data_IF_131902334849
#
_entry.id   IF_131902334849
#
_cell.length_a   1.000
_cell.length_b   1.000
_cell.length_c   1.000
_cell.angle_alpha   90.00
_cell.angle_beta   90.00
_cell.angle_gamma   90.00
#
_symmetry.space_group_name_H-M   'P 1'
#
loop_
_entity.id
_entity.type
_entity.pdbx_description
1 polymer ?
#
# COMPACT_ATOMS: atom_id res chain seq x y z
N UNK A 1 15.26 89.67 21.25
CA UNK A 1 15.28 90.50 22.58
C UNK A 1 15.94 89.10 23.35
N UNK A 2 17.20 88.86 23.54
CA UNK A 2 18.28 89.19 24.85
C UNK A 2 17.57 88.64 26.02
N UNK A 3 18.15 87.75 26.97
CA UNK A 3 19.36 87.53 27.91
C UNK A 3 19.46 86.06 28.23
N UNK A 4 20.85 86.02 27.93
CA UNK A 4 21.85 85.82 29.40
C UNK A 4 21.58 84.45 30.91
N UNK A 5 22.32 83.49 30.39
CA UNK A 5 23.55 83.64 30.91
C UNK A 5 23.98 82.85 31.75
N UNK A 6 24.37 81.85 32.51
CA UNK A 6 24.79 81.59 33.76
C UNK A 6 26.11 80.18 33.57
N UNK A 7 27.00 80.39 33.90
CA UNK A 7 28.08 79.41 33.82
C UNK A 7 28.51 78.81 35.11
N UNK A 8 28.13 77.42 35.55
CA UNK A 8 28.87 76.81 36.87
C UNK A 8 29.42 75.58 36.53
N UNK A 9 31.20 76.39 36.61
CA UNK A 9 31.93 74.76 36.74
C UNK A 9 31.49 73.95 37.96
N UNK A 10 31.48 72.78 37.82
CA UNK A 10 32.25 72.12 38.90
C UNK A 10 32.53 70.52 38.26
N UNK A 11 33.86 70.63 39.20
CA UNK A 11 34.88 69.39 39.36
C UNK A 11 34.85 68.09 38.89
N UNK A 12 36.02 67.79 37.85
CA UNK A 12 35.92 66.17 37.51
C UNK A 12 36.42 65.53 38.90
N UNK A 13 35.94 64.19 39.45
CA UNK A 13 36.18 63.67 40.06
C UNK A 13 36.02 61.68 39.20
N UNK A 14 37.16 61.60 38.85
CA UNK A 14 37.45 60.35 38.20
C UNK A 14 37.57 59.56 38.78
N UNK A 15 36.71 58.14 39.58
CA UNK A 15 36.77 56.83 40.05
C UNK A 15 36.99 56.06 39.13
N UNK A 16 38.55 55.36 38.65
CA UNK A 16 38.21 53.99 37.73
C UNK A 16 37.95 53.26 38.75
N UNK A 17 37.00 52.79 37.45
CA UNK A 17 36.46 51.38 37.91
C UNK A 17 37.31 50.26 37.21
N UNK A 18 38.45 49.59 37.40
CA UNK A 18 38.85 48.17 36.47
C UNK A 18 37.97 47.11 36.38
N UNK A 19 37.23 47.16 35.15
CA UNK A 19 36.20 45.94 35.13
C UNK A 19 37.46 44.88 34.61
N UNK A 20 38.03 43.64 35.47
CA UNK A 20 38.45 42.32 35.12
C UNK A 20 37.30 42.01 34.18
N UNK A 21 37.64 41.55 33.14
CA UNK A 21 36.69 40.68 32.04
C UNK A 21 37.61 39.15 32.10
N UNK A 22 36.64 38.43 33.04
CA UNK A 22 37.08 37.05 33.02
C UNK A 22 36.53 36.59 31.90
N UNK A 23 37.48 36.32 30.79
CA UNK A 23 36.68 35.18 29.66
C UNK A 23 36.23 33.69 30.15
N UNK A 24 35.45 33.81 30.06
CA UNK A 24 35.06 32.08 30.40
C UNK A 24 34.92 31.57 29.19
N UNK A 25 35.98 31.02 28.50
CA UNK A 25 35.52 30.60 27.41
C UNK A 25 35.20 28.86 27.87
N UNK A 26 34.30 28.41 27.74
CA UNK A 26 33.50 27.16 27.84
C UNK A 26 33.63 26.73 26.75
N UNK A 27 34.48 25.48 26.66
CA UNK A 27 34.72 24.45 25.24
C UNK A 27 33.18 24.16 24.42
N UNK A 28 33.18 24.39 23.50
CA UNK A 28 32.29 23.92 22.75
C UNK A 28 32.59 22.49 22.53
N UNK A 29 31.91 22.00 23.33
CA UNK A 29 31.74 20.02 22.94
C UNK A 29 31.34 19.97 21.50
N UNK A 30 32.07 19.66 20.38
CA UNK A 30 31.42 19.66 19.33
C UNK A 30 30.59 18.12 19.74
N UNK A 31 29.60 18.75 19.38
CA UNK A 31 28.58 17.44 18.87
C UNK A 31 28.76 16.32 17.84
N UNK A 32 29.67 15.38 18.26
CA UNK A 32 30.08 14.32 17.09
C UNK A 32 28.48 14.25 16.49
N UNK A 33 28.95 14.18 15.48
CA UNK A 33 28.08 13.45 14.07
C UNK A 33 27.43 12.21 14.47
N UNK A 34 26.28 11.98 15.31
CA UNK A 34 26.04 10.36 15.65
C UNK A 34 25.97 10.09 14.04
N UNK A 35 27.33 9.54 12.92
CA UNK A 35 27.10 8.83 11.87
C UNK A 35 25.45 7.71 12.05
N UNK A 36 24.87 8.73 11.17
CA UNK A 36 23.64 8.16 10.84
C UNK A 36 23.84 6.33 10.35
N UNK A 37 23.38 5.68 11.08
CA UNK A 37 23.97 4.67 10.72
C UNK A 37 22.97 3.75 9.49
N UNK A 38 23.82 3.28 8.49
CA UNK A 38 23.49 3.18 7.38
C UNK A 38 21.94 1.88 7.36
N UNK A 39 20.83 2.80 6.54
CA UNK A 39 19.38 1.74 6.56
C UNK A 39 20.09 0.49 6.20
N UNK A 40 20.01 -0.57 7.11
CA UNK A 40 20.22 -2.09 6.92
C UNK A 40 20.04 -2.85 5.60
N UNK A 41 18.99 -2.33 5.25
CA UNK A 41 18.12 -2.68 4.00
C UNK A 41 17.06 -1.94 3.35
N UNK A 42 17.81 -1.16 2.35
CA UNK A 42 17.38 0.13 1.53
C UNK A 42 16.27 -0.76 0.83
N UNK A 43 14.94 0.22 0.40
CA UNK A 43 14.37 0.20 -0.64
C UNK A 43 14.96 0.10 -2.14
N UNK A 44 15.26 -0.40 -2.81
CA UNK A 44 15.61 -0.79 -4.13
C UNK A 44 14.17 -0.49 -4.96
N UNK A 45 14.63 0.65 -6.16
CA UNK A 45 13.50 0.60 -7.41
C UNK A 45 14.10 0.13 -8.26
N UNK A 46 13.37 -0.79 -9.05
CA UNK A 46 13.75 -1.73 -9.93
C UNK A 46 12.74 -1.77 -11.24
N UNK A 47 13.24 -2.30 -12.23
CA UNK A 47 12.51 -2.45 -13.67
C UNK A 47 12.97 -3.61 -14.14
N UNK A 48 12.08 -4.70 -14.34
CA UNK A 48 12.49 -6.49 -15.37
C UNK A 48 11.44 -6.24 -16.47
N UNK A 49 12.27 -6.45 -17.35
CA UNK A 49 11.14 -7.17 -18.59
C UNK A 49 10.55 -8.23 -18.37
N UNK A 50 8.88 -8.21 -18.69
CA UNK A 50 8.55 -9.78 -18.76
C UNK A 50 7.30 -9.40 -19.80
N UNK A 51 7.39 -10.32 -20.71
CA UNK A 51 6.59 -10.52 -21.80
C UNK A 51 6.45 -9.65 -22.87
N UNK A 52 7.62 -8.55 -22.81
CA UNK A 52 7.62 -7.27 -23.39
C UNK A 52 7.57 -5.95 -22.65
N UNK A 53 6.71 -5.95 -21.27
CA UNK A 53 6.41 -5.33 -20.46
C UNK A 53 7.67 -4.81 -19.90
N UNK A 54 7.80 -3.59 -19.02
CA UNK A 54 8.63 -3.17 -18.57
C UNK A 54 7.97 -2.81 -17.23
N UNK A 55 7.96 -3.93 -16.13
CA UNK A 55 7.74 -4.16 -15.02
C UNK A 55 8.27 -3.71 -13.78
N UNK A 56 7.69 -2.42 -13.19
CA UNK A 56 8.67 -1.83 -12.05
C UNK A 56 8.12 -2.62 -10.66
N UNK A 57 9.30 -2.75 -9.88
CA UNK A 57 8.95 -3.57 -8.53
C UNK A 57 9.77 -2.54 -7.42
N UNK A 58 9.33 -2.74 -6.28
CA UNK A 58 10.20 -2.87 -5.21
C UNK A 58 10.96 -3.75 -4.56
N UNK A 59 12.13 -3.87 -4.03
CA UNK A 59 12.81 -4.82 -3.56
C UNK A 59 13.13 -4.40 -2.30
N UNK A 60 13.56 -5.19 -1.12
CA UNK A 60 14.16 -4.83 0.26
C UNK A 60 14.43 -6.57 0.90
N UNK A 61 15.35 -6.76 2.27
CA UNK A 61 15.93 -7.45 2.84
C UNK A 61 16.69 -8.41 1.96
N UNK A 62 17.17 -9.29 3.36
CA UNK A 62 18.15 -10.55 2.86
C UNK A 62 16.98 -11.51 1.33
N UNK A 63 17.75 -11.20 0.50
CA UNK A 63 17.50 -12.48 -0.64
C UNK A 63 17.13 -14.25 -0.26
N UNK A 64 17.78 -14.15 0.80
CA UNK A 64 17.73 -15.46 1.34
C UNK A 64 16.86 -15.72 1.98
N UNK A 65 16.65 -14.84 3.02
CA UNK A 65 15.19 -15.03 3.66
C UNK A 65 13.84 -15.30 3.39
N UNK A 66 12.85 -15.76 3.93
CA UNK A 66 11.48 -15.79 3.32
C UNK A 66 10.98 -14.77 2.48
N UNK A 67 10.68 -15.32 1.26
CA UNK A 67 10.04 -14.49 0.25
C UNK A 67 8.62 -13.56 0.62
N UNK A 68 8.52 -12.43 0.93
CA UNK A 68 6.79 -12.03 0.79
C UNK A 68 6.60 -11.41 -0.94
N UNK A 69 5.67 -11.79 -1.20
CA UNK A 69 5.41 -11.08 -2.40
C UNK A 69 3.87 -10.85 -2.36
N UNK A 70 4.05 -9.29 -2.69
CA UNK A 70 3.26 -8.26 -1.90
C UNK A 70 2.31 -7.85 -3.27
N UNK A 71 1.21 -8.22 -3.48
CA UNK A 71 0.11 -7.71 -4.65
C UNK A 71 -0.75 -6.41 -4.41
N UNK A 72 -0.82 -5.32 -4.89
CA UNK A 72 -1.20 -4.21 -4.85
C UNK A 72 -2.95 -4.91 -4.94
N UNK A 73 -3.68 -3.54 -4.15
CA UNK A 73 -5.05 -3.28 -4.99
C UNK A 73 -5.39 -1.53 -5.73
N UNK A 74 -6.53 -1.65 -5.97
CA UNK A 74 -7.29 -0.26 -6.99
C UNK A 74 -7.43 0.41 -5.86
N UNK A 75 -6.75 2.17 -6.02
CA UNK A 75 -6.42 2.50 -7.33
C UNK A 75 -4.69 2.81 -6.80
N UNK A 76 -4.29 1.80 -5.89
CA UNK A 76 -2.92 1.93 -5.12
C UNK A 76 -2.12 1.30 -6.48
N UNK A 77 -0.46 1.07 -6.15
CA UNK A 77 0.87 0.81 -6.84
C UNK A 77 1.72 -0.12 -5.69
N UNK A 78 2.57 -1.00 -5.69
CA UNK A 78 3.54 -1.34 -4.72
C UNK A 78 3.96 -0.34 -3.76
N UNK A 79 3.41 0.93 -4.12
CA UNK A 79 3.58 2.03 -3.29
C UNK A 79 2.98 1.62 -1.64
N UNK A 80 1.61 1.29 -2.00
CA UNK A 80 1.02 0.97 -0.43
C UNK A 80 1.76 0.25 0.63
N UNK A 81 2.39 -0.78 0.13
CA UNK A 81 3.45 -1.62 0.96
C UNK A 81 4.74 -0.62 1.33
N UNK A 82 5.11 0.40 1.37
CA UNK A 82 6.15 1.30 2.01
C UNK A 82 6.29 1.11 3.73
N UNK A 83 5.20 1.27 4.33
CA UNK A 83 5.05 0.92 5.73
C UNK A 83 5.50 -0.68 5.78
N UNK A 84 4.91 -1.59 5.39
CA UNK A 84 5.95 -2.79 5.94
C UNK A 84 7.20 -2.97 4.88
N UNK A 85 7.85 -2.44 4.29
CA UNK A 85 9.31 -2.89 3.61
C UNK A 85 10.13 -2.00 5.04
N UNK A 86 9.51 -0.98 5.46
CA UNK A 86 10.47 -0.50 7.03
C UNK A 86 10.25 -1.54 7.86
N UNK A 87 9.80 -1.91 8.29
CA UNK A 87 9.11 -2.67 9.46
C UNK A 87 9.50 -4.81 9.53
N UNK A 88 9.69 -5.30 8.20
CA UNK A 88 9.93 -6.08 7.85
C UNK A 88 11.15 -6.52 6.67
N UNK A 89 11.85 -5.72 6.58
CA UNK A 89 12.39 -5.79 5.83
C UNK A 89 14.13 -6.44 6.29
N UNK A 90 14.03 -6.24 7.69
CA UNK A 90 14.85 -6.79 8.71
C UNK A 90 15.04 -8.33 8.47
N UNK A 91 14.17 -8.96 8.11
CA UNK A 91 13.79 -10.43 8.68
C UNK A 91 13.42 -11.42 7.40
N UNK A 92 12.74 -10.46 6.04
CA UNK A 92 11.86 -11.04 4.86
C UNK A 92 12.63 -10.50 3.81
N UNK A 93 12.59 -10.93 2.61
CA UNK A 93 12.47 -10.73 1.32
C UNK A 93 11.40 -10.08 0.91
N UNK A 94 11.26 -9.22 0.74
CA UNK A 94 9.78 -8.12 0.29
C UNK A 94 10.19 -7.77 -1.27
N UNK A 95 9.10 -8.12 -1.96
CA UNK A 95 9.08 -7.70 -3.46
C UNK A 95 7.61 -7.03 -3.61
N UNK A 96 7.46 -6.31 -4.24
CA UNK A 96 6.05 -5.52 -4.58
C UNK A 96 6.10 -4.99 -6.00
N UNK A 97 5.54 -6.07 -7.04
CA UNK A 97 5.27 -5.70 -8.56
C UNK A 97 4.23 -4.37 -8.50
N UNK A 98 4.50 -3.46 -9.40
CA UNK A 98 3.20 -2.56 -9.95
C UNK A 98 2.77 -3.46 -11.27
N UNK A 99 1.37 -3.98 -11.13
CA UNK A 99 0.69 -4.67 -12.39
C UNK A 99 0.96 -3.84 -13.63
N UNK A 100 1.21 -4.07 -15.09
CA UNK A 100 0.56 -3.68 -16.25
C UNK A 100 -0.64 -2.85 -16.24
N UNK A 101 -0.62 -1.25 -16.12
CA UNK A 101 -1.34 -0.09 -16.36
C UNK A 101 -1.43 0.60 -14.90
N UNK A 102 -0.47 -0.10 -13.97
CA UNK A 102 -0.69 0.51 -12.58
C UNK A 102 0.54 1.49 -11.92
N UNK A 103 1.10 2.52 -11.18
CA UNK A 103 2.14 2.83 -11.03
C UNK A 103 3.07 2.96 -11.99
N UNK A 104 4.40 2.30 -11.68
CA UNK A 104 5.09 2.84 -13.05
C UNK A 104 5.76 1.67 -13.60
N UNK A 105 4.75 0.83 -13.39
CA UNK A 105 5.05 -0.23 -14.91
C UNK A 105 4.69 0.20 -16.28
N UNK A 106 4.60 -0.07 -17.39
CA UNK A 106 4.33 0.08 -18.76
C UNK A 106 2.61 0.11 -18.43
N UNK A 107 1.91 0.81 -19.24
CA UNK A 107 0.37 0.71 -19.85
C UNK A 107 0.63 0.68 -21.36
N UNK A 108 0.26 -0.48 -21.57
CA UNK A 108 -0.22 -0.94 -22.90
C UNK A 108 -1.33 -0.46 -23.36
N UNK A 109 -1.75 0.09 -24.67
CA UNK A 109 -2.83 0.41 -24.88
C UNK A 109 -3.72 -0.67 -25.06
N UNK A 110 -4.87 -0.52 -24.81
CA UNK A 110 -5.80 -1.47 -24.45
C UNK A 110 -6.60 -2.22 -25.31
N UNK A 111 -6.31 -1.36 -26.59
CA UNK A 111 -7.17 -2.26 -27.59
C UNK A 111 -5.73 -2.88 -28.17
N UNK A 112 -4.65 -3.53 -27.27
CA UNK A 112 -3.76 -4.13 -27.98
C UNK A 112 -3.12 -4.51 -26.34
N UNK A 113 -3.82 -4.88 -25.51
CA UNK A 113 -3.45 -5.66 -23.81
C UNK A 113 -4.88 -5.35 -23.64
N UNK A 114 -4.96 -7.19 -23.38
CA UNK A 114 -6.77 -7.38 -22.29
C UNK A 114 -5.99 -7.07 -21.03
N UNK A 115 -7.02 -5.81 -20.51
CA UNK A 115 -6.64 -5.85 -19.60
C UNK A 115 -7.62 -7.07 -18.04
N UNK A 116 -7.33 -8.00 -18.02
CA UNK A 116 -8.13 -9.09 -17.50
C UNK A 116 -7.25 -9.87 -16.56
N UNK A 117 -7.73 -9.87 -14.79
CA UNK A 117 -7.55 -10.80 -14.02
C UNK A 117 -6.68 -11.67 -14.64
N UNK A 118 -7.36 -12.80 -15.35
CA UNK A 118 -6.37 -13.41 -16.05
C UNK A 118 -4.90 -13.21 -16.36
N UNK A 119 -4.87 -12.20 -17.31
CA UNK A 119 -3.81 -12.02 -17.87
C UNK A 119 -2.48 -11.01 -17.07
N UNK A 120 -3.42 -10.45 -16.31
CA UNK A 120 -2.29 -9.84 -14.67
C UNK A 120 -1.73 -10.65 -14.41
N UNK A 121 -2.40 -11.80 -13.89
CA UNK A 121 -1.43 -12.98 -13.14
C UNK A 121 -1.02 -13.58 -13.96
N UNK A 122 -1.31 -13.76 -15.06
CA UNK A 122 -0.32 -14.61 -16.08
C UNK A 122 1.30 -14.15 -15.89
N UNK A 123 1.36 -12.62 -16.26
CA UNK A 123 2.35 -11.45 -16.22
C UNK A 123 2.89 -11.65 -14.91
N UNK A 124 2.28 -11.48 -13.59
CA UNK A 124 3.07 -11.52 -12.47
C UNK A 124 3.59 -13.05 -12.27
N UNK A 125 3.03 -14.20 -12.69
CA UNK A 125 3.75 -15.89 -12.69
C UNK A 125 5.33 -15.52 -13.60
N UNK A 126 4.84 -15.30 -14.35
CA UNK A 126 6.35 -14.82 -15.62
C UNK A 126 7.40 -13.94 -14.77
N UNK A 127 6.57 -12.71 -14.22
CA UNK A 127 7.38 -11.87 -13.00
C UNK A 127 8.17 -12.65 -12.26
N UNK A 128 7.14 -13.22 -11.33
CA UNK A 128 8.19 -14.30 -10.72
C UNK A 128 9.28 -15.24 -10.76
N UNK A 129 8.89 -16.10 -11.94
CA UNK A 129 10.09 -16.82 -12.70
C UNK A 129 11.15 -16.03 -13.06
N UNK A 130 11.12 -14.44 -13.85
CA UNK A 130 12.11 -13.63 -14.12
C UNK A 130 13.01 -13.40 -13.12
N UNK A 131 12.44 -13.05 -11.77
CA UNK A 131 12.77 -12.94 -10.57
C UNK A 131 13.49 -13.91 -9.77
N UNK A 132 13.51 -15.64 -10.47
CA UNK A 132 13.98 -16.39 -9.84
C UNK A 132 12.88 -16.94 -8.09
N UNK A 133 11.92 -16.58 -8.12
CA UNK A 133 11.33 -16.74 -7.19
C UNK A 133 10.75 -18.39 -6.73
N UNK A 134 10.96 -18.77 -6.55
CA UNK A 134 10.87 -20.26 -6.67
C UNK A 134 9.40 -20.56 -5.24
N UNK A 135 9.32 -20.02 -4.42
CA UNK A 135 8.70 -20.39 -3.03
C UNK A 135 8.29 -18.70 -2.73
N UNK A 136 7.19 -18.51 -2.29
CA UNK A 136 6.98 -17.09 -1.38
C UNK A 136 5.48 -17.45 -0.97
N UNK A 137 5.73 -16.82 0.36
CA UNK A 137 4.24 -16.37 1.01
C UNK A 137 3.41 -15.11 0.33
N UNK A 138 2.05 -15.13 -0.58
CA UNK A 138 1.47 -14.02 -0.74
C UNK A 138 0.43 -13.02 0.11
N UNK A 139 1.29 -11.76 0.00
CA UNK A 139 0.36 -10.74 0.55
C UNK A 139 -0.79 -10.09 -0.43
N UNK A 140 -1.81 -10.43 0.17
CA UNK A 140 -3.04 -9.60 -0.95
C UNK A 140 -4.04 -8.66 -0.53
N UNK A 141 -3.91 -8.04 -1.34
CA UNK A 141 -4.67 -6.46 -1.06
C UNK A 141 -5.87 -6.29 -2.13
N UNK A 142 -7.43 -6.27 -2.00
CA UNK A 142 -8.23 -5.80 -2.80
C UNK A 142 -7.87 -6.46 -4.45
N UNK A 143 -7.52 -6.09 -5.08
CA UNK A 143 -7.00 -6.68 -7.03
C UNK A 143 -6.09 -7.73 -6.74
N UNK A 144 -5.04 -7.36 -5.55
CA UNK A 144 -4.49 -8.80 -5.12
C UNK A 144 -4.92 -9.93 -4.83
N UNK A 145 -6.30 -9.91 -4.18
CA UNK A 145 -6.83 -11.40 -4.16
C UNK A 145 -7.14 -11.88 -5.31
N UNK A 146 -8.13 -11.45 -6.24
CA UNK A 146 -8.26 -12.16 -7.60
C UNK A 146 -6.70 -12.21 -8.18
N UNK A 147 -5.59 -11.81 -8.15
CA UNK A 147 -4.45 -11.79 -9.00
C UNK A 147 -3.94 -13.02 -8.54
N UNK A 148 -3.84 -13.05 -7.13
CA UNK A 148 -3.05 -13.97 -6.07
C UNK A 148 -3.71 -15.53 -6.11
N UNK A 149 -5.29 -15.53 -6.41
CA UNK A 149 -5.88 -16.53 -6.54
C UNK A 149 -5.77 -17.42 -7.53
N UNK A 150 -5.55 -16.64 -8.43
CA UNK A 150 -5.07 -17.12 -10.42
C UNK A 150 -3.74 -17.72 -10.00
N UNK A 151 -2.96 -17.04 -9.83
CA UNK A 151 -1.19 -17.63 -9.32
C UNK A 151 -1.17 -18.81 -8.66
N UNK A 152 -2.35 -18.82 -7.53
CA UNK A 152 -2.35 -19.81 -6.64
C UNK A 152 -2.48 -21.22 -7.62
N UNK A 153 -3.54 -20.97 -8.14
CA UNK A 153 -4.62 -22.03 -8.94
C UNK A 153 -3.23 -22.66 -9.84
N UNK A 154 -2.51 -21.93 -10.89
CA UNK A 154 -1.27 -22.22 -11.55
C UNK A 154 -0.61 -22.70 -11.38
N UNK A 155 -0.35 -22.18 -10.16
CA UNK A 155 1.44 -22.58 -8.98
C UNK A 155 1.82 -23.28 -7.73
N UNK A 156 0.42 -23.85 -7.37
CA UNK A 156 0.02 -23.69 -6.19
C UNK A 156 1.61 -24.76 -5.14
N UNK A 157 2.49 -25.18 -5.94
CA UNK A 157 3.89 -25.69 -5.18
C UNK A 157 4.46 -24.24 -4.38
N UNK A 158 4.31 -23.19 -5.21
CA UNK A 158 5.11 -21.92 -5.04
C UNK A 158 4.63 -21.09 -3.92
N UNK A 159 3.56 -21.79 -3.17
CA UNK A 159 3.10 -20.93 -2.32
C UNK A 159 3.05 -21.59 -0.93
N UNK A 160 3.50 -20.93 0.23
CA UNK A 160 3.79 -21.21 1.31
C UNK A 160 2.87 -20.90 2.31
N UNK A 161 1.90 -20.04 2.18
CA UNK A 161 1.21 -18.93 3.05
C UNK A 161 0.58 -17.64 2.52
N UNK A 162 -1.05 -17.94 2.75
CA UNK A 162 -1.74 -16.76 2.27
C UNK A 162 -1.31 -15.30 3.17
N UNK A 163 -1.75 -14.42 2.88
CA UNK A 163 -1.79 -12.96 3.86
C UNK A 163 -3.05 -12.15 3.41
N UNK A 164 -4.37 -12.21 3.64
CA UNK A 164 -5.33 -11.23 3.07
C UNK A 164 -5.55 -10.55 3.69
N UNK A 165 -5.29 -8.93 3.32
CA UNK A 165 -5.59 -7.77 3.56
C UNK A 165 -6.78 -7.16 2.81
N UNK A 166 -8.08 -6.97 3.54
CA UNK A 166 -9.10 -5.91 3.14
C UNK A 166 -9.19 -6.74 1.09
N UNK A 167 -9.55 -7.76 0.99
CA UNK A 167 -10.04 -8.65 -0.24
C UNK A 167 -10.30 -10.09 0.00
N UNK A 168 -11.43 -10.06 -1.12
CA UNK A 168 -12.78 -11.18 -1.33
C UNK A 168 -12.72 -11.97 -2.15
N UNK A 169 -13.08 -13.30 -1.70
CA UNK A 169 -13.30 -14.57 -2.14
C UNK A 169 -14.60 -15.26 -2.38
N UNK A 170 -15.26 -14.54 -1.32
CA UNK A 170 -16.90 -14.81 -1.19
C UNK A 170 -17.68 -14.08 -2.09
N UNK A 171 -19.41 -14.32 -2.43
CA UNK A 171 -20.19 -13.47 -2.42
C UNK A 171 -20.75 -12.68 -1.54
N UNK A 172 -20.74 -12.76 -0.46
CA UNK A 172 -20.86 -12.17 1.00
C UNK A 172 -20.34 -10.88 0.92
N UNK A 173 -18.82 -10.76 0.67
CA UNK A 173 -17.91 -9.76 1.10
C UNK A 173 -17.90 -8.83 0.07
N UNK A 174 -19.02 -9.05 -1.15
CA UNK A 174 -19.71 -7.74 -2.07
C UNK A 174 -20.67 -7.66 -1.98
N UNK A 175 -20.80 -6.78 -0.53
CA UNK A 175 -22.18 -6.16 -0.02
C UNK A 175 -22.98 -5.09 -0.81
N UNK A 176 -24.13 -4.94 -0.32
CA UNK A 176 -25.05 -3.69 -0.97
C UNK A 176 -23.84 -2.65 -1.79
N UNK A 177 -22.73 -2.19 -1.49
CA UNK A 177 -21.94 -1.17 -2.55
C UNK A 177 -21.82 -1.48 -3.90
N UNK A 178 -21.72 -2.87 -4.22
CA UNK A 178 -21.37 -3.81 -5.34
C UNK A 178 -23.06 -3.49 -6.30
N UNK A 179 -24.15 -3.01 -5.75
CA UNK A 179 -25.68 -2.87 -6.70
C UNK A 179 -24.72 -2.28 -8.49
N UNK A 180 -24.38 -1.17 -7.97
CA UNK A 180 -24.09 -0.33 -8.80
C UNK A 180 -22.88 -1.18 -9.90
N UNK A 181 -22.11 -1.51 -8.85
CA UNK A 181 -20.89 -2.51 -9.75
C UNK A 181 -21.55 -3.91 -11.03
N UNK A 182 -22.33 -4.22 -10.02
CA UNK A 182 -23.32 -5.56 -11.01
C UNK A 182 -24.52 -5.23 -12.59
N UNK A 183 -24.71 -3.90 -11.72
CA UNK A 183 -25.34 -2.92 -13.31
C UNK A 183 -24.55 -3.16 -13.98
N UNK A 184 -23.16 -2.86 -13.75
CA UNK A 184 -22.28 -2.18 -14.74
C UNK A 184 -21.97 -3.54 -15.42
N UNK A 185 -21.82 -4.95 -15.14
CA UNK A 185 -21.58 -6.05 -15.70
C UNK A 185 -22.69 -6.88 -16.12
N UNK A 186 -24.03 -5.86 -16.00
CA UNK A 186 -25.20 -6.46 -16.69
C UNK A 186 -25.53 -6.01 -18.12
N UNK A 187 -25.21 -4.55 -17.82
CA UNK A 187 -24.94 -3.78 -19.01
C UNK A 187 -23.85 -2.60 -19.41
N UNK A 188 -22.72 -3.45 -20.03
CA UNK A 188 -21.79 -1.98 -19.74
C UNK A 188 -22.09 -0.86 -20.29
N UNK A 189 -22.48 -0.74 -21.78
CA UNK A 189 -22.33 0.30 -22.20
C UNK A 189 -23.60 1.70 -21.54
N UNK A 190 -24.34 1.07 -21.21
CA UNK A 190 -25.69 2.26 -20.19
C UNK A 190 -25.28 2.79 -18.53
N UNK A 191 -23.92 1.66 -18.24
CA UNK A 191 -23.50 2.22 -17.20
C UNK A 191 -22.22 2.76 -17.08
N UNK A 192 -21.16 2.69 -18.06
CA UNK A 192 -20.22 3.30 -18.36
C UNK A 192 -19.22 4.21 -17.60
N UNK A 193 -20.21 5.18 -18.20
CA UNK A 193 -20.12 6.80 -17.83
C UNK A 193 -20.38 6.73 -16.32
N UNK A 194 -21.35 6.35 -15.90
CA UNK A 194 -21.35 6.21 -14.19
C UNK A 194 -20.63 5.96 -13.27
N UNK A 195 -20.26 5.14 -14.05
CA UNK A 195 -18.81 3.84 -13.45
C UNK A 195 -17.64 5.38 -13.07
N UNK A 196 -17.18 5.46 -14.35
CA UNK A 196 -16.01 5.81 -14.59
C UNK A 196 -16.05 7.46 -13.67
N UNK A 197 -17.27 7.74 -13.71
CA UNK A 197 -17.26 9.17 -13.00
C UNK A 197 -17.55 9.38 -11.69
N UNK A 198 -18.22 7.75 -11.15
CA UNK A 198 -17.45 7.36 -9.55
C UNK A 198 -16.27 7.05 -9.33
N UNK A 199 -15.90 5.74 -9.57
CA UNK A 199 -15.33 4.84 -9.39
C UNK A 199 -13.65 5.94 -9.36
N UNK A 200 -13.49 6.40 -10.30
CA UNK A 200 -11.99 7.22 -10.62
C UNK A 200 -11.67 8.64 -9.90
N UNK A 201 -13.18 9.16 -9.69
CA UNK A 201 -12.98 10.49 -8.90
C UNK A 201 -12.17 10.23 -7.55
N UNK A 202 -11.73 11.58 -7.39
CA UNK A 202 -10.27 11.94 -6.48
C UNK A 202 -10.99 11.71 -4.87
N UNK A 203 -12.46 11.96 -4.82
CA UNK A 203 -13.60 12.33 -4.04
C UNK A 203 -13.75 10.49 -3.27
N UNK A 204 -13.69 9.83 -4.21
CA UNK A 204 -14.18 8.22 -4.20
C UNK A 204 -12.66 7.37 -3.67
N UNK A 205 -11.40 7.87 -4.51
CA UNK A 205 -9.91 7.35 -4.06
C UNK A 205 -9.74 8.09 -2.63
N UNK A 206 -10.45 9.14 -2.20
CA UNK A 206 -9.62 9.65 -0.71
C UNK A 206 -10.87 8.56 -0.03
N UNK A 207 -12.32 8.26 -0.21
CA UNK A 207 -13.23 7.42 0.41
C UNK A 207 -12.53 6.18 1.09
N UNK A 208 -11.88 5.59 -0.34
CA UNK A 208 -11.26 4.72 0.10
C UNK A 208 -9.94 4.13 1.39
N UNK A 209 -9.57 5.32 1.33
CA UNK A 209 -8.30 5.11 2.60
C UNK A 209 -8.90 5.78 4.03
N UNK A 210 -9.62 7.02 4.22
CA UNK A 210 -10.58 7.08 5.11
C UNK A 210 -11.57 6.22 5.76
N UNK A 211 -12.05 5.80 4.52
CA UNK A 211 -13.62 4.66 5.11
C UNK A 211 -14.10 5.67 6.43
N UNK A 212 -14.51 5.13 7.27
CA UNK A 212 -15.67 5.65 8.04
C UNK A 212 -14.95 5.62 9.17
N UNK A 213 -13.43 6.31 9.10
CA UNK A 213 -12.60 6.77 10.39
C UNK A 213 -13.24 7.54 11.21
N UNK A 214 -13.64 7.80 12.28
CA UNK A 214 -14.24 8.99 12.70
C UNK A 214 -12.61 10.17 12.96
N UNK A 215 -11.21 9.34 12.85
CA UNK A 215 -10.23 10.29 13.17
C UNK A 215 -9.39 10.29 12.05
N UNK A 216 -9.80 11.45 11.15
CA UNK A 216 -9.25 12.12 10.12
C UNK A 216 -8.04 12.22 9.76
N UNK A 217 -6.97 13.04 11.03
CA UNK A 217 -6.35 13.03 11.09
C UNK A 217 -4.70 12.45 11.19
N UNK A 218 -5.20 11.41 11.13
CA UNK A 218 -3.97 10.08 11.08
C UNK A 218 -3.66 9.71 9.92
N UNK A 219 -4.76 10.39 8.70
CA UNK A 219 -4.72 9.87 7.38
C UNK A 219 -3.86 10.89 6.90
N UNK A 220 -2.67 11.05 5.62
CA UNK A 220 -1.74 11.53 5.34
C UNK A 220 -2.48 11.70 3.71
N UNK A 221 -2.70 12.93 3.18
CA UNK A 221 -3.59 13.48 1.90
C UNK A 221 -2.70 13.03 0.67
N UNK A 222 -1.46 12.59 1.12
CA UNK A 222 -0.30 12.69 -0.11
C UNK A 222 -0.99 11.20 -0.78
N UNK A 223 -1.59 10.21 -0.27
CA UNK A 223 -1.46 8.87 -0.73
C UNK A 223 -2.54 9.04 -1.27
N UNK A 224 -3.79 9.34 -1.70
CA UNK A 224 -5.19 9.83 -2.26
C UNK A 224 -4.60 10.38 -3.24
N UNK A 225 -3.56 11.63 -3.07
CA UNK A 225 -3.30 12.32 -4.31
C UNK A 225 -2.51 12.04 -5.33
N UNK A 226 -1.55 11.06 -4.85
CA UNK A 226 -0.27 10.14 -5.97
C UNK A 226 -1.63 8.94 -6.58
N UNK A 227 -2.38 8.38 -5.82
CA UNK A 227 -2.77 8.11 -6.67
C UNK A 227 -4.19 8.04 -7.96
N UNK A 228 -4.69 9.17 -6.88
CA UNK A 228 -5.18 10.02 -8.61
C UNK A 228 -4.33 10.75 -9.38
N UNK A 229 -3.21 11.31 -8.85
CA UNK A 229 -2.65 11.05 -10.29
C UNK A 229 -2.39 10.01 -11.18
N UNK A 230 -2.20 9.50 -10.80
CA UNK A 230 -1.95 8.32 -12.07
C UNK A 230 -3.18 7.72 -12.68
N UNK A 231 -4.64 7.66 -11.70
CA UNK A 231 -6.06 7.17 -11.80
C UNK A 231 -6.22 8.19 -12.96
N UNK A 232 -5.96 9.69 -12.93
CA UNK A 232 -6.40 10.64 -14.03
C UNK A 232 -5.05 11.10 -15.00
N UNK A 233 -4.67 10.48 -15.14
CA UNK A 233 -3.69 10.23 -16.67
C UNK A 233 -4.54 9.05 -18.05
N UNK A 234 -3.71 9.83 -19.18
CA UNK A 234 -4.60 8.97 -20.20
C UNK A 234 -4.22 7.58 -20.43
N UNK A 235 -5.51 7.41 -20.66
CA UNK A 235 -6.18 5.92 -20.58
C UNK A 235 -6.55 5.07 -19.24
N UNK A 236 -6.05 5.52 -18.20
CA UNK A 236 -6.58 5.11 -17.08
C UNK A 236 -7.83 4.54 -17.13
N UNK A 237 -8.65 5.33 -17.48
CA UNK A 237 -10.34 5.54 -17.38
C UNK A 237 -10.80 4.19 -18.31
N UNK A 238 -9.54 3.55 -19.31
CA UNK A 238 -10.15 2.51 -19.95
C UNK A 238 -9.84 1.71 -19.40
N UNK A 239 -8.36 1.49 -18.84
CA UNK A 239 -7.77 0.34 -18.16
C UNK A 239 -8.41 -0.03 -16.91
N UNK A 240 -9.05 1.06 -16.40
CA UNK A 240 -9.50 0.54 -14.95
C UNK A 240 -11.35 0.60 -15.32
N UNK A 241 -12.21 0.54 -16.11
CA UNK A 241 -13.44 0.19 -16.72
C UNK A 241 -13.18 -1.05 -17.40
N UNK A 242 -12.27 -2.02 -18.12
CA UNK A 242 -11.77 -3.02 -18.95
C UNK A 242 -11.65 -3.50 -17.91
N UNK A 243 -10.52 -3.38 -16.18
CA UNK A 243 -10.71 -4.26 -14.89
C UNK A 243 -11.53 -4.34 -14.72
N UNK A 244 -13.38 -3.20 -13.96
CA UNK A 244 -14.13 -3.56 -13.57
C UNK A 244 -15.18 -3.70 -14.01
N UNK A 245 -14.66 -4.16 -15.27
CA UNK A 245 -16.16 -4.77 -16.30
C UNK A 245 -15.40 -6.42 -16.24
N UNK A 246 -14.25 -6.59 -15.91
CA UNK A 246 -13.92 -7.74 -15.73
C UNK A 246 -13.77 -8.65 -14.56
N UNK A 247 -13.86 -7.48 -13.38
CA UNK A 247 -13.71 -8.32 -12.30
C UNK A 247 -15.53 -9.23 -12.15
N UNK A 248 -16.64 -9.39 -12.97
CA UNK A 248 -17.06 -10.62 -13.08
C UNK A 248 -16.44 -11.89 -12.83
N UNK A 249 -15.31 -12.25 -13.71
CA UNK A 249 -14.65 -13.37 -14.00
C UNK A 249 -14.48 -13.84 -12.26
N UNK A 250 -13.86 -12.76 -11.67
CA UNK A 250 -13.43 -13.37 -10.08
C UNK A 250 -14.63 -13.72 -9.31
N UNK A 251 -15.91 -13.21 -9.67
CA UNK A 251 -17.16 -13.89 -8.93
C UNK A 251 -17.50 -15.07 -9.38
N UNK A 252 -17.20 -15.69 -10.88
CA UNK A 252 -17.20 -16.62 -11.72
C UNK A 252 -16.25 -17.89 -10.85
N UNK A 253 -15.24 -17.28 -10.50
CA UNK A 253 -13.98 -17.78 -9.97
C UNK A 253 -14.06 -18.03 -8.14
N UNK A 254 -14.96 -17.51 -7.56
CA UNK A 254 -14.75 -18.10 -6.27
C UNK A 254 -15.01 -19.39 -5.77
N UNK A 255 -16.04 -19.74 -6.48
CA UNK A 255 -16.12 -21.37 -6.02
C UNK A 255 -15.07 -22.48 -6.16
N UNK A 256 -14.01 -21.88 -6.86
CA UNK A 256 -12.71 -22.31 -7.75
C UNK A 256 -11.82 -22.06 -6.21
N UNK A 257 -11.51 -20.82 -5.72
CA UNK A 257 -11.12 -20.55 -4.69
C UNK A 257 -11.32 -20.91 -3.60
N UNK A 258 -12.50 -21.06 -2.96
CA UNK A 258 -13.39 -21.63 -2.05
C UNK A 258 -12.61 -23.52 -2.06
N UNK A 259 -12.62 -24.11 -2.79
CA UNK A 259 -12.63 -25.29 -3.66
C UNK A 259 -11.25 -25.73 -3.03
N UNK A 260 -10.49 -24.96 -3.83
CA UNK A 260 -9.32 -25.05 -3.20
C UNK A 260 -8.63 -24.82 -1.59
N UNK A 261 -9.21 -23.47 -1.56
CA UNK A 261 -8.92 -23.59 -0.02
C UNK A 261 -9.28 -24.85 0.73
N UNK A 262 -10.66 -25.47 0.97
CA UNK A 262 -11.12 -26.01 1.76
C UNK A 262 -10.58 -27.18 1.87
N UNK A 263 -10.14 -28.01 0.41
CA UNK A 263 -9.10 -28.98 0.24
C UNK A 263 -7.93 -28.64 0.65
N UNK A 264 -6.99 -27.76 0.36
CA UNK A 264 -5.59 -27.26 0.59
C UNK A 264 -5.47 -27.18 2.18
N UNK A 265 -6.57 -26.94 3.06
CA UNK A 265 -6.42 -26.01 3.64
C UNK A 265 -5.00 -25.16 4.50
N UNK A 266 -4.73 -24.07 3.82
CA UNK A 266 -3.11 -23.38 3.62
C UNK A 266 -3.29 -22.79 4.94
N UNK A 267 -2.01 -22.43 5.40
CA UNK A 267 -1.88 -21.42 6.14
C UNK A 267 -2.26 -20.13 5.78
N UNK A 268 -3.43 -19.57 6.46
CA UNK A 268 -3.62 -18.40 6.16
C UNK A 268 -4.14 -17.20 7.31
N UNK A 269 -3.47 -16.12 6.94
CA UNK A 269 -3.81 -15.13 7.82
C UNK A 269 -4.79 -14.05 7.28
N UNK A 270 -5.70 -13.93 7.67
CA UNK A 270 -7.17 -12.58 7.39
C UNK A 270 -6.87 -11.11 8.49
N UNK A 271 -6.46 -10.43 7.66
CA UNK A 271 -6.73 -8.70 8.12
C UNK A 271 -7.48 -8.29 7.59
N UNK A 272 -8.36 -7.67 8.53
CA UNK A 272 -9.02 -6.18 7.65
C UNK A 272 -9.43 -5.48 8.61
N UNK A 273 -9.73 -4.25 8.04
CA UNK A 273 -9.76 -3.11 8.50
C UNK A 273 -11.15 -2.56 9.57
N UNK A 274 -10.96 -2.22 10.52
CA UNK A 274 -12.60 -1.92 11.05
C UNK A 274 -13.33 -1.28 10.60
N UNK A 275 -12.51 0.02 9.77
CA UNK A 275 -13.63 1.08 9.01
C UNK A 275 -13.32 0.41 7.59
N UNK A 276 -13.04 -0.55 7.19
CA UNK A 276 -13.30 -0.65 5.54
C UNK A 276 -15.16 -0.92 5.01
N UNK A 277 -15.40 0.16 3.97
CA UNK A 277 -16.12 0.34 3.15
C UNK A 277 -16.20 0.26 1.76
N UNK A 278 -15.10 -0.70 1.48
CA UNK A 278 -15.12 -1.10 -0.07
C UNK A 278 -15.85 -2.48 -0.30
N UNK A 279 -16.01 -3.79 0.86
CA UNK A 279 -16.36 -4.72 0.79
C UNK A 279 -17.07 -4.74 2.16
N UNK A 280 -17.62 -5.69 2.53
CA UNK A 280 -18.57 -6.59 4.00
C UNK A 280 -17.87 -6.77 4.75
N UNK A 281 -17.86 -6.71 5.81
CA UNK A 281 -16.91 -6.88 7.45
C UNK A 281 -17.74 -8.59 7.38
N UNK A 282 -18.38 -9.14 6.62
CA UNK A 282 -18.50 -10.05 7.08
C UNK A 282 -17.88 -11.39 6.13
N UNK A 283 -17.13 -10.82 5.37
CA UNK A 283 -16.02 -11.65 4.45
C UNK A 283 -14.92 -12.06 5.51
N UNK A 284 -14.15 -11.94 6.46
CA UNK A 284 -13.05 -12.50 7.31
C UNK A 284 -14.00 -13.84 8.12
N UNK A 285 -14.97 -13.78 8.07
CA UNK A 285 -15.78 -15.03 8.67
C UNK A 285 -16.01 -16.22 7.76
N UNK A 286 -16.10 -15.47 6.33
CA UNK A 286 -16.49 -16.52 5.00
C UNK A 286 -15.32 -17.45 4.97
N UNK A 287 -13.97 -16.14 4.99
CA UNK A 287 -12.37 -17.11 5.28
C UNK A 287 -12.30 -17.99 6.05
N UNK A 288 -13.19 -18.13 6.88
CA UNK A 288 -13.10 -18.87 8.32
C UNK A 288 -13.88 -20.19 8.28
N UNK A 289 -14.74 -20.03 7.50
CA UNK A 289 -15.87 -21.20 7.21
C UNK A 289 -14.79 -21.78 6.24
N UNK A 290 -13.88 -21.65 5.27
CA UNK A 290 -13.54 -22.68 4.47
C UNK A 290 -12.17 -22.86 5.19
N UNK A 291 -11.61 -22.19 5.46
CA UNK A 291 -9.91 -22.38 6.77
C UNK A 291 -10.42 -22.39 7.61
N UNK A 292 -10.80 -23.08 8.61
CA UNK A 292 -11.27 -23.14 10.03
C UNK A 292 -10.02 -22.66 10.87
N UNK A 293 -9.06 -23.04 10.59
CA UNK A 293 -7.45 -22.59 11.16
C UNK A 293 -6.67 -21.35 10.84
N UNK A 294 -7.88 -20.53 10.09
CA UNK A 294 -7.47 -19.09 9.37
C UNK A 294 -7.58 -18.03 10.57
N UNK A 295 -6.09 -17.69 10.63
CA UNK A 295 -5.90 -16.55 11.84
C UNK A 295 -6.70 -15.05 11.04
N UNK A 296 -7.68 -14.29 12.24
CA UNK A 296 -8.32 -13.06 11.71
C UNK A 296 -7.92 -12.11 12.22
N UNK A 297 -7.54 -10.78 12.02
CA UNK A 297 -7.69 -10.16 12.95
C UNK A 297 -8.22 -8.72 12.37
N UNK A 298 -8.99 -8.01 12.95
CA UNK A 298 -9.58 -6.84 12.74
C UNK A 298 -9.00 -5.66 13.27
N UNK A 299 -8.54 -4.71 12.25
CA UNK A 299 -6.95 -3.75 12.78
C UNK A 299 -8.09 -2.11 12.79
N UNK A 300 -7.44 -1.54 13.31
CA UNK A 300 -7.91 -0.08 13.25
C UNK A 300 -7.70 1.00 11.95
N UNK A 301 -7.71 0.63 11.30
CA UNK A 301 -7.80 0.93 9.79
C UNK A 301 -8.89 0.72 9.00
N UNK A 302 -8.74 1.66 7.76
CA UNK A 302 -9.77 1.31 6.42
C UNK A 302 -9.72 0.45 5.64
N UNK A 303 -9.93 0.47 4.45
CA UNK A 303 -9.37 -0.11 3.27
C UNK A 303 -8.16 -0.71 2.93
N UNK A 304 -7.25 0.56 3.16
CA UNK A 304 -5.99 0.66 3.13
C UNK A 304 -5.10 0.44 4.66
N UNK A 305 -5.28 -0.08 5.20
CA UNK A 305 -5.05 -0.82 6.72
C UNK A 305 -3.55 -0.36 6.92
N UNK A 306 -2.75 -0.48 5.90
CA UNK A 306 -1.05 -0.09 6.24
C UNK A 306 -1.16 1.00 6.55
N UNK A 307 -1.97 2.24 6.34
CA UNK A 307 -2.14 3.65 6.08
C UNK A 307 -1.98 4.00 7.89
N UNK A 308 -2.47 3.46 8.73
CA UNK A 308 -2.82 3.97 9.81
C UNK A 308 -2.78 2.83 11.12
N UNK A 309 -2.46 1.33 10.79
CA UNK A 309 -2.29 0.44 11.55
C UNK A 309 -1.30 -0.52 11.15
N UNK A 310 0.41 0.33 10.36
CA UNK A 310 0.78 -0.82 9.82
C UNK A 310 2.21 -1.19 10.77
N UNK A 311 2.50 -0.61 12.30
CA UNK A 311 3.10 -1.21 12.85
C UNK A 311 2.18 -2.50 13.83
N UNK A 312 0.68 -2.85 14.03
CA UNK A 312 0.07 -3.88 14.22
C UNK A 312 0.31 -4.73 13.27
N UNK A 313 -0.32 -4.44 12.21
CA UNK A 313 -0.25 -5.38 10.51
C UNK A 313 1.08 -5.80 10.61
N UNK A 314 2.53 -5.26 10.98
CA UNK A 314 3.90 -5.94 11.12
C UNK A 314 4.09 -6.61 11.93
N UNK A 315 3.81 -6.74 13.27
CA UNK A 315 3.76 -7.61 14.56
C UNK A 315 2.73 -8.87 14.14
N UNK A 316 1.57 -8.77 13.38
CA UNK A 316 0.93 -9.74 13.20
C UNK A 316 1.63 -10.20 12.43
N UNK A 317 2.11 -10.40 10.86
CA UNK A 317 2.65 -10.66 9.80
C UNK A 317 4.09 -11.49 10.35
N UNK A 318 4.88 -10.99 11.35
CA UNK A 318 6.02 -11.37 12.36
C UNK A 318 5.70 -12.72 13.42
N UNK A 319 4.37 -12.49 13.70
CA UNK A 319 3.70 -13.69 14.33
C UNK A 319 3.68 -15.01 13.60
N UNK A 320 2.95 -14.56 12.38
CA UNK A 320 1.92 -15.56 11.74
C UNK A 320 3.28 -16.04 10.94
N UNK A 321 4.30 -15.71 10.26
CA UNK A 321 5.66 -16.25 9.24
C UNK A 321 6.67 -17.01 10.54
N UNK A 322 6.37 -16.73 11.49
CA UNK A 322 7.17 -17.95 12.31
C UNK A 322 6.90 -19.29 12.47
#
# INVERSE_FOLDING_TARGET
>A
MKLAGSCLRVSRLVFGISVMLAAFSSPVQAQGHEKERPVENPISYRTIQVDGLSIFYREAGPKDAPTLLLLHGLPSSSRMFDPLFVRLADRYHLVAPDYPGFGHSDWPDPKKFAYTFDHIAEVMNHFTEALGLSRYTLYMQDYGGPVGFRMILAHPERVEALIVQDAVAHNEGLGANWKTRRAYWADRAANEAALRTNLLSLATTRARHVGDDPNLERHDPDLWTDEYYFLNQARQADIQSDLFYDYRTNVENYPKWQAWMREKQPRLLVIWGKYESSFDPSEPESYRRDVPKAEVHIVDGGHFALDTAADEIAIIVREFMK
#
